data_IF_944244057144
#
_entry.id   IF_944244057144
#
_cell.length_a   1.000
_cell.length_b   1.000
_cell.length_c   1.000
_cell.angle_alpha   90.00
_cell.angle_beta   90.00
_cell.angle_gamma   90.00
#
_symmetry.space_group_name_H-M   'P 1'
#
loop_
_entity.id
_entity.type
_entity.pdbx_description
1 polymer ?
#
# COMPACT_ATOMS: atom_id res chain seq x y z
N UNK A 1 -40.01 26.14 -41.24
CA UNK A 1 -38.91 26.69 -40.34
C UNK A 1 -37.88 25.40 -39.76
N UNK A 2 -36.88 25.30 -41.38
CA UNK A 2 -35.42 25.88 -40.73
C UNK A 2 -35.05 25.12 -40.15
N UNK A 3 -33.71 24.93 -40.24
CA UNK A 3 -32.56 24.33 -40.88
C UNK A 3 -31.78 23.31 -40.58
N UNK A 4 -31.67 21.93 -41.24
CA UNK A 4 -29.85 21.91 -42.35
C UNK A 4 -28.90 22.30 -41.54
N UNK A 5 -27.52 21.34 -41.67
CA UNK A 5 -27.60 20.98 -42.79
C UNK A 5 -26.26 20.15 -42.40
N UNK A 6 -25.99 18.68 -43.13
CA UNK A 6 -24.78 18.00 -42.79
C UNK A 6 -23.28 19.11 -43.42
N UNK A 7 -21.81 18.16 -42.84
CA UNK A 7 -21.14 18.47 -43.07
C UNK A 7 -19.82 17.89 -43.12
N UNK A 8 -19.61 16.43 -44.18
CA UNK A 8 -18.61 16.30 -44.28
C UNK A 8 -17.26 17.09 -45.01
N UNK A 9 -15.98 16.84 -45.06
CA UNK A 9 -15.11 17.24 -45.63
C UNK A 9 -13.86 16.56 -45.50
N UNK A 10 -12.97 16.54 -46.35
CA UNK A 10 -11.54 15.74 -46.87
C UNK A 10 -10.39 16.88 -46.04
N UNK A 11 -9.41 15.63 -46.35
CA UNK A 11 -7.69 16.50 -45.88
C UNK A 11 -7.79 17.23 -47.60
N UNK A 12 -7.01 17.91 -47.62
CA UNK A 12 -5.92 18.17 -48.39
C UNK A 12 -4.44 19.43 -48.27
N UNK A 13 -3.94 19.53 -48.66
CA UNK A 13 -2.31 20.13 -48.25
C UNK A 13 -1.84 21.60 -48.79
N UNK A 14 -0.66 22.16 -48.20
CA UNK A 14 -0.23 22.98 -49.06
C UNK A 14 0.38 24.40 -47.98
N UNK A 15 1.78 24.80 -47.70
CA UNK A 15 1.86 26.28 -48.35
C UNK A 15 2.69 27.29 -47.19
N UNK A 16 4.09 27.57 -47.44
CA UNK A 16 5.28 28.15 -47.27
C UNK A 16 4.81 29.47 -45.81
N UNK A 17 6.00 30.06 -45.66
CA UNK A 17 6.24 31.14 -45.60
C UNK A 17 6.96 31.64 -44.21
N UNK A 18 8.56 31.85 -44.30
CA UNK A 18 9.38 32.79 -43.53
C UNK A 18 8.83 34.07 -42.37
N UNK A 19 9.50 34.61 -41.96
CA UNK A 19 10.80 34.31 -40.70
C UNK A 19 10.70 35.37 -39.66
N UNK A 20 11.64 35.08 -38.80
CA UNK A 20 12.68 36.87 -38.26
C UNK A 20 13.37 35.88 -36.78
N UNK A 21 14.60 36.65 -37.15
CA UNK A 21 15.76 36.41 -35.98
C UNK A 21 15.19 37.19 -34.44
N UNK A 22 15.81 36.98 -33.30
CA UNK A 22 16.10 37.69 -31.95
C UNK A 22 17.62 37.32 -31.24
N UNK A 23 18.38 37.40 -30.97
CA UNK A 23 20.17 36.97 -30.35
C UNK A 23 19.62 37.16 -28.80
N UNK A 24 19.56 36.77 -27.90
CA UNK A 24 19.69 37.09 -26.36
C UNK A 24 21.19 36.00 -25.96
N UNK A 25 22.67 36.41 -26.23
CA UNK A 25 23.33 36.12 -25.34
C UNK A 25 23.45 36.83 -23.80
N UNK A 26 23.87 35.76 -23.01
CA UNK A 26 24.38 36.25 -21.50
C UNK A 26 25.22 35.20 -20.79
N UNK A 27 26.33 35.27 -21.00
CA UNK A 27 27.72 34.26 -20.85
C UNK A 27 28.27 35.37 -19.36
N UNK A 28 27.87 35.08 -17.61
CA UNK A 28 28.81 35.63 -16.81
C UNK A 28 29.70 34.58 -16.39
N UNK A 29 30.87 35.18 -16.45
CA UNK A 29 32.14 35.00 -15.77
C UNK A 29 32.68 35.20 -14.51
N UNK A 30 33.17 33.99 -13.84
CA UNK A 30 34.00 34.29 -12.38
C UNK A 30 34.20 33.79 -12.17
N UNK A 31 35.84 33.62 -12.56
CA UNK A 31 36.95 33.70 -11.81
C UNK A 31 37.68 32.76 -10.91
N UNK A 32 38.79 31.94 -10.66
CA UNK A 32 39.62 31.56 -10.10
C UNK A 32 40.30 32.14 -8.76
N UNK A 33 40.29 31.66 -7.70
CA UNK A 33 41.10 31.89 -6.97
C UNK A 33 42.07 30.63 -6.27
N UNK A 34 43.35 30.90 -6.38
CA UNK A 34 44.17 30.22 -5.83
C UNK A 34 44.95 30.83 -4.61
N UNK A 35 44.58 29.42 -3.73
CA UNK A 35 45.30 29.79 -2.68
C UNK A 35 45.72 28.21 -2.00
N UNK A 36 46.87 28.09 -2.07
CA UNK A 36 47.80 28.53 -0.93
C UNK A 36 47.72 27.02 -0.26
N UNK A 37 49.20 26.68 -0.35
CA UNK A 37 49.67 24.96 -0.18
C UNK A 37 50.05 25.46 1.96
N UNK A 38 49.46 25.16 2.92
CA UNK A 38 49.84 24.74 3.91
C UNK A 38 49.33 23.52 4.29
N UNK A 39 50.93 22.74 4.16
CA UNK A 39 50.90 21.26 4.93
C UNK A 39 50.70 21.68 6.60
N UNK A 40 50.63 20.52 7.48
CA UNK A 40 50.54 20.51 8.87
C UNK A 40 49.20 20.02 9.51
N UNK A 41 48.07 19.27 9.39
CA UNK A 41 47.21 18.62 10.00
C UNK A 41 47.09 17.41 10.11
N UNK A 42 48.09 16.13 10.22
CA UNK A 42 47.82 15.12 10.33
C UNK A 42 47.23 14.25 11.54
N UNK A 43 45.88 14.15 12.08
CA UNK A 43 44.74 14.48 13.15
C UNK A 43 44.87 12.39 12.40
N UNK A 44 45.91 11.60 13.35
CA UNK A 44 45.24 10.62 13.13
C UNK A 44 44.46 10.14 13.75
N UNK A 45 43.02 9.79 13.35
CA UNK A 45 41.66 9.15 13.51
C UNK A 45 42.12 7.65 13.82
N UNK A 46 42.21 7.27 14.69
CA UNK A 46 41.92 5.87 14.89
C UNK A 46 40.97 5.55 14.20
N UNK A 47 41.05 4.45 12.75
CA UNK A 47 40.06 3.71 11.88
C UNK A 47 39.43 2.58 13.52
N UNK A 48 38.08 3.05 13.16
CA UNK A 48 37.30 1.89 14.04
C UNK A 48 36.85 1.24 13.34
N UNK A 49 37.20 -0.09 13.44
CA UNK A 49 37.30 -1.49 13.05
C UNK A 49 36.36 -1.60 12.08
N UNK A 50 36.19 -2.17 11.14
CA UNK A 50 34.30 -1.97 10.38
C UNK A 50 33.80 -2.92 10.89
N UNK A 51 32.49 -1.84 11.07
CA UNK A 51 30.83 -2.09 11.89
C UNK A 51 30.66 -3.46 11.04
N UNK A 52 31.33 -4.99 11.90
CA UNK A 52 30.49 -6.05 11.50
C UNK A 52 28.98 -5.99 11.02
N UNK A 53 28.60 -6.31 10.08
CA UNK A 53 27.14 -6.67 9.39
C UNK A 53 26.23 -6.89 10.31
N UNK A 54 25.65 -5.97 10.94
CA UNK A 54 25.02 -6.19 12.25
C UNK A 54 23.55 -7.09 11.23
N UNK A 55 23.60 -8.43 11.31
CA UNK A 55 22.50 -9.01 10.89
C UNK A 55 21.12 -8.82 12.00
N UNK A 56 20.53 -7.69 10.67
CA UNK A 56 19.08 -7.64 11.27
C UNK A 56 18.24 -9.26 11.86
N UNK A 57 17.42 -9.29 12.87
CA UNK A 57 16.66 -10.29 13.09
C UNK A 57 15.76 -10.45 12.25
N UNK A 58 15.65 -11.04 11.18
CA UNK A 58 14.69 -10.69 9.69
C UNK A 58 13.85 -12.21 9.97
N UNK A 59 13.05 -12.72 10.77
CA UNK A 59 12.59 -13.73 10.45
C UNK A 59 11.49 -14.41 9.13
N UNK A 60 11.23 -15.18 8.52
CA UNK A 60 10.23 -15.40 7.67
C UNK A 60 9.07 -15.85 8.24
N UNK A 61 7.87 -15.33 8.12
CA UNK A 61 6.84 -15.65 8.80
C UNK A 61 5.53 -16.69 7.64
N UNK A 62 5.49 -18.19 7.85
CA UNK A 62 4.36 -18.20 7.36
C UNK A 62 3.11 -17.61 7.96
N UNK A 63 2.05 -18.34 6.60
CA UNK A 63 0.89 -17.72 7.09
C UNK A 63 0.19 -18.05 8.80
N UNK A 64 0.85 -19.42 9.18
CA UNK A 64 0.26 -19.96 10.77
C UNK A 64 1.04 -19.01 11.64
N UNK A 65 2.41 -18.30 11.44
CA UNK A 65 2.96 -17.88 12.45
C UNK A 65 2.59 -16.14 12.11
N UNK A 66 2.15 -15.89 10.87
CA UNK A 66 1.25 -14.63 11.19
C UNK A 66 0.07 -14.13 11.69
N UNK A 67 -0.49 -15.24 11.45
CA UNK A 67 -2.18 -15.41 12.23
C UNK A 67 -1.35 -15.40 13.51
N UNK A 68 -0.85 -16.10 14.18
CA UNK A 68 -0.14 -16.02 16.05
C UNK A 68 -0.21 -14.58 16.35
N UNK A 69 1.18 -14.27 14.71
CA UNK A 69 2.08 -12.07 15.94
C UNK A 69 0.40 -11.73 15.76
N UNK A 70 -0.78 -11.42 14.49
CA UNK A 70 -2.05 -10.87 14.42
C UNK A 70 -3.07 -11.43 16.02
N UNK A 71 -2.81 -12.66 16.21
CA UNK A 71 -3.39 -12.62 17.93
C UNK A 71 -2.98 -12.21 18.99
N UNK A 72 -1.56 -11.71 18.96
CA UNK A 72 -1.30 -11.55 20.37
C UNK A 72 -1.30 -10.18 20.42
N UNK A 73 -0.99 -8.80 19.17
CA UNK A 73 -1.63 -7.74 19.22
C UNK A 73 -3.41 -7.83 19.55
N UNK A 74 -3.83 -8.34 18.95
CA UNK A 74 -5.64 -8.42 18.86
C UNK A 74 -5.57 -9.06 20.41
N UNK A 75 -4.79 -10.06 21.49
CA UNK A 75 -5.15 -10.44 22.95
C UNK A 75 -4.86 -9.13 23.57
N UNK A 76 -3.86 -8.33 23.38
CA UNK A 76 -3.48 -7.24 23.76
C UNK A 76 -4.58 -6.02 24.50
N UNK A 77 -4.84 -5.85 22.69
CA UNK A 77 -6.29 -4.72 23.11
C UNK A 77 -7.66 -5.31 23.53
N UNK A 78 -7.84 -6.85 23.34
CA UNK A 78 -8.95 -7.31 23.97
C UNK A 78 -8.86 -7.03 25.47
N UNK A 79 -7.78 -7.28 26.15
CA UNK A 79 -7.43 -7.97 27.75
C UNK A 79 -7.25 -6.21 27.73
N UNK A 80 -6.85 -5.53 27.28
CA UNK A 80 -6.31 -3.61 27.64
C UNK A 80 -8.37 -3.06 27.84
N UNK A 81 -8.59 -3.17 26.79
CA UNK A 81 -10.25 -2.40 26.57
C UNK A 81 -11.37 -2.85 26.86
N UNK A 82 -11.18 -4.30 27.26
CA UNK A 82 -12.23 -5.38 27.62
C UNK A 82 -13.18 -5.39 26.64
N UNK A 83 -12.67 -5.86 25.29
CA UNK A 83 -13.59 -6.23 24.05
C UNK A 83 -13.47 -7.18 23.53
N UNK A 84 -14.38 -7.45 22.57
CA UNK A 84 -14.15 -8.80 21.80
C UNK A 84 -12.99 -8.58 20.82
N UNK A 85 -13.01 -9.78 19.95
CA UNK A 85 -11.96 -10.14 19.22
C UNK A 85 -12.13 -9.25 17.95
N UNK A 86 -13.23 -9.50 17.04
CA UNK A 86 -14.14 -8.46 15.99
C UNK A 86 -13.99 -7.03 16.66
N UNK A 87 -14.35 -6.47 17.43
CA UNK A 87 -13.85 -5.32 18.22
C UNK A 87 -13.01 -4.81 18.08
N UNK A 88 -11.63 -5.69 18.87
CA UNK A 88 -10.45 -5.50 18.67
C UNK A 88 -9.88 -4.82 17.21
N UNK A 89 -10.10 -6.08 16.46
CA UNK A 89 -9.67 -6.06 14.98
C UNK A 89 -10.42 -4.88 13.92
N UNK A 90 -11.43 -4.81 14.48
CA UNK A 90 -12.10 -3.35 13.81
C UNK A 90 -11.39 -2.18 14.34
N UNK A 91 -10.91 -1.88 15.59
CA UNK A 91 -9.88 -0.87 16.07
C UNK A 91 -8.81 -0.94 15.31
N UNK A 92 -7.90 -1.87 15.43
CA UNK A 92 -6.73 -2.01 14.32
C UNK A 92 -6.80 -1.98 13.20
N UNK A 93 -7.83 -2.01 12.43
CA UNK A 93 -7.60 -1.83 11.48
C UNK A 93 -8.33 -0.51 10.85
N UNK A 94 -8.98 0.21 11.80
CA UNK A 94 -9.61 1.71 12.04
C UNK A 94 -8.04 2.53 11.80
N UNK A 95 -6.93 2.20 12.63
CA UNK A 95 -5.70 2.74 13.41
C UNK A 95 -4.70 2.11 12.27
N UNK A 96 -4.83 1.61 11.33
CA UNK A 96 -3.92 0.93 10.53
C UNK A 96 -2.66 0.24 10.97
N UNK A 97 -3.03 -0.63 12.14
CA UNK A 97 -2.53 -1.22 12.23
C UNK A 97 -0.98 -0.94 13.35
N UNK A 98 -1.52 0.73 13.78
CA UNK A 98 -0.76 0.94 14.47
C UNK A 98 -1.13 1.44 16.33
N UNK A 99 -0.40 0.68 17.02
CA UNK A 99 -0.19 0.05 18.24
C UNK A 99 0.07 2.02 19.05
N UNK A 100 0.68 2.69 18.75
CA UNK A 100 1.11 3.76 19.37
C UNK A 100 -0.32 5.03 18.62
N UNK A 101 -0.75 4.86 18.06
CA UNK A 101 -1.98 5.87 17.21
C UNK A 101 -3.02 5.16 18.04
N UNK A 102 -3.44 4.09 18.93
CA UNK A 102 -4.17 4.10 19.73
C UNK A 102 -4.40 4.21 20.78
N UNK A 103 -2.99 3.99 21.16
CA UNK A 103 -2.60 3.98 22.83
C UNK A 103 -3.03 5.89 23.10
N UNK A 104 -2.30 6.80 22.09
CA UNK A 104 -2.47 8.44 21.83
C UNK A 104 -3.31 8.21 21.79
N UNK A 105 -4.88 7.96 20.73
CA UNK A 105 -6.14 7.98 20.79
C UNK A 105 -6.80 7.92 22.14
N UNK A 106 -6.50 6.51 22.99
CA UNK A 106 -6.90 6.14 24.00
C UNK A 106 -6.75 7.45 25.00
N UNK A 107 -5.34 7.85 25.04
CA UNK A 107 -5.06 8.94 26.34
C UNK A 107 -6.10 10.33 25.86
N UNK A 108 -5.72 10.64 24.81
CA UNK A 108 -6.19 11.81 24.41
C UNK A 108 -8.17 12.00 24.33
N UNK A 109 -8.53 10.77 23.65
CA UNK A 109 -10.00 11.19 23.58
C UNK A 109 -10.87 10.39 24.63
N UNK A 110 -10.54 9.15 25.27
CA UNK A 110 -10.93 8.23 25.94
C UNK A 110 -11.63 7.00 25.56
N UNK A 111 -11.57 6.03 25.85
CA UNK A 111 -12.26 4.27 25.57
C UNK A 111 -13.23 4.90 24.86
N UNK A 112 -14.37 5.25 25.55
CA UNK A 112 -15.64 5.03 24.58
C UNK A 112 -15.67 5.73 23.32
N UNK A 113 -14.75 6.96 23.01
CA UNK A 113 -15.15 8.03 21.93
C UNK A 113 -14.31 7.48 21.15
N UNK A 114 -13.22 6.51 20.65
CA UNK A 114 -12.28 5.68 20.56
C UNK A 114 -12.84 4.72 19.61
N UNK A 115 -13.77 3.96 20.45
CA UNK A 115 -14.49 2.83 20.11
C UNK A 115 -15.79 2.83 18.99
N UNK A 116 -16.14 4.65 19.51
CA UNK A 116 -17.43 4.60 18.96
C UNK A 116 -16.74 5.41 17.11
N UNK A 117 -15.89 6.20 17.20
CA UNK A 117 -14.85 6.42 15.81
C UNK A 117 -14.32 5.73 15.11
N UNK A 118 -14.18 4.32 15.80
CA UNK A 118 -13.66 3.05 14.78
C UNK A 118 -15.12 2.16 14.40
N UNK A 119 -16.36 2.94 14.91
CA UNK A 119 -17.36 1.68 14.40
C UNK A 119 -17.96 0.90 15.18
N UNK A 120 -17.25 0.85 16.53
CA UNK A 120 -17.70 -0.31 17.52
C UNK A 120 -18.59 -0.11 18.75
N UNK A 121 -19.58 -0.51 18.94
CA UNK A 121 -20.72 -0.39 19.89
C UNK A 121 -19.94 -1.45 21.22
N UNK A 122 -20.25 -0.65 22.32
CA UNK A 122 -20.59 -1.27 22.94
C UNK A 122 -21.55 -2.25 23.80
N UNK A 123 -22.19 -3.36 23.44
CA UNK A 123 -23.82 -3.92 24.31
C UNK A 123 -23.93 -3.83 25.67
N UNK A 124 -23.66 -2.56 26.66
CA UNK A 124 -23.64 -2.92 27.75
C UNK A 124 -25.10 -3.98 28.46
N UNK A 125 -24.43 -4.61 29.15
CA UNK A 125 -25.30 -5.54 30.03
C UNK A 125 -26.90 -5.64 30.64
N UNK A 126 -27.23 -4.04 29.85
CA UNK A 126 -28.56 -3.94 30.22
C UNK A 126 -29.74 -4.44 28.95
N UNK A 127 -29.11 -5.54 27.97
CA UNK A 127 -29.92 -6.01 27.46
C UNK A 127 -30.61 -7.33 28.11
N UNK A 128 -30.85 -7.38 29.28
CA UNK A 128 -31.74 -8.29 30.37
C UNK A 128 -32.84 -7.20 30.84
N UNK A 129 -32.86 -5.68 30.43
CA UNK A 129 -34.03 -5.34 30.80
C UNK A 129 -34.78 -4.96 29.71
N UNK A 130 -34.82 -5.58 28.41
CA UNK A 130 -34.89 -5.21 27.36
C UNK A 130 -35.86 -6.27 26.50
N UNK A 131 -35.44 -7.44 27.17
CA UNK A 131 -35.94 -8.28 26.61
C UNK A 131 -36.96 -8.80 27.55
N UNK A 132 -37.87 -8.54 28.65
CA UNK A 132 -38.62 -9.16 29.49
C UNK A 132 -39.72 -8.30 28.95
N UNK A 133 -40.34 -7.16 27.91
CA UNK A 133 -41.23 -6.56 27.43
C UNK A 133 -41.96 -6.88 26.21
N UNK A 134 -40.89 -8.02 25.55
CA UNK A 134 -41.68 -8.68 23.93
C UNK A 134 -42.10 -10.19 24.12
N UNK A 135 -43.30 -9.77 24.10
CA UNK A 135 -43.52 -11.63 24.01
C UNK A 135 -43.56 -12.27 22.72
N UNK A 136 -43.18 -13.39 23.33
CA UNK A 136 -42.98 -14.09 22.41
C UNK A 136 -43.45 -14.46 20.92
N UNK A 137 -43.39 -13.14 20.30
CA UNK A 137 -43.85 -13.46 18.56
C UNK A 137 -42.60 -13.95 18.08
N UNK A 138 -43.61 -15.42 17.90
CA UNK A 138 -42.59 -16.46 17.23
C UNK A 138 -41.91 -16.11 15.70
N UNK A 139 -42.18 -14.93 15.19
CA UNK A 139 -42.12 -14.63 13.39
C UNK A 139 -40.99 -13.17 13.69
N UNK A 140 -40.25 -12.94 12.94
CA UNK A 140 -39.49 -11.73 12.83
C UNK A 140 -39.64 -11.28 11.43
N UNK A 141 -39.62 -9.84 11.15
CA UNK A 141 -40.02 -9.38 9.73
C UNK A 141 -38.81 -9.03 9.75
N UNK A 142 -38.23 -9.20 8.88
CA UNK A 142 -37.09 -8.56 7.89
C UNK A 142 -37.46 -6.78 6.94
N UNK A 143 -36.85 -5.87 7.62
CA UNK A 143 -37.30 -4.75 6.91
C UNK A 143 -36.25 -4.17 4.99
N UNK A 144 -35.87 -5.37 4.94
CA UNK A 144 -35.11 -5.41 3.76
C UNK A 144 -35.94 -6.01 2.46
N UNK A 145 -35.94 -7.26 2.63
CA UNK A 145 -36.77 -7.88 1.69
C UNK A 145 -38.30 -8.02 2.33
N UNK A 146 -38.54 -7.58 3.10
CA UNK A 146 -40.10 -7.72 3.68
C UNK A 146 -40.77 -8.99 4.11
N UNK A 147 -40.20 -10.43 4.40
CA UNK A 147 -40.08 -11.14 4.42
C UNK A 147 -40.68 -11.39 6.26
N UNK A 148 -41.79 -11.77 6.45
CA UNK A 148 -42.63 -11.84 7.67
C UNK A 148 -42.53 -12.73 8.54
N UNK A 149 -42.03 -14.11 8.16
CA UNK A 149 -41.93 -15.61 8.07
C UNK A 149 -40.97 -16.25 8.81
N UNK A 150 -40.21 -15.14 9.09
CA UNK A 150 -38.71 -15.69 9.66
C UNK A 150 -38.49 -16.41 10.99
N UNK A 151 -38.15 -17.75 11.06
CA UNK A 151 -37.28 -18.17 12.50
C UNK A 151 -36.13 -17.45 13.24
N UNK A 152 -36.31 -17.07 14.43
CA UNK A 152 -34.89 -16.86 14.91
C UNK A 152 -33.90 -17.52 14.80
N UNK A 153 -33.63 -18.56 14.32
CA UNK A 153 -32.75 -19.17 13.64
C UNK A 153 -32.17 -18.13 11.77
N UNK A 154 -33.21 -17.66 11.44
CA UNK A 154 -33.32 -17.29 9.80
C UNK A 154 -32.96 -15.77 10.27
N UNK A 155 -32.44 -15.25 11.23
CA UNK A 155 -32.01 -13.97 11.42
C UNK A 155 -30.85 -13.74 12.16
N UNK A 156 -29.66 -12.69 12.12
CA UNK A 156 -28.66 -12.24 12.60
C UNK A 156 -28.68 -10.78 13.07
N UNK A 157 -28.22 -10.44 14.55
CA UNK A 157 -28.36 -9.28 14.79
C UNK A 157 -27.00 -8.39 15.67
N UNK A 158 -26.70 -7.47 14.52
CA UNK A 158 -25.60 -6.87 15.27
C UNK A 158 -25.06 -6.41 16.69
N UNK A 159 -23.74 -6.07 17.16
CA UNK A 159 -23.76 -5.15 18.21
C UNK A 159 -24.43 -3.91 18.49
N UNK A 160 -24.85 -3.48 17.49
CA UNK A 160 -25.90 -2.37 17.12
C UNK A 160 -27.11 -2.87 17.53
N UNK A 161 -27.58 -3.70 17.54
CA UNK A 161 -28.91 -4.39 18.01
C UNK A 161 -29.73 -4.52 16.41
N UNK A 162 -29.82 -3.89 15.39
CA UNK A 162 -30.26 -3.74 14.07
C UNK A 162 -30.29 -5.55 14.33
N UNK A 163 -31.21 -5.89 12.99
CA UNK A 163 -31.59 -7.44 12.97
C UNK A 163 -31.98 -7.40 11.48
N UNK A 164 -31.68 -8.44 10.87
CA UNK A 164 -31.90 -8.50 9.26
C UNK A 164 -32.00 -10.71 9.23
N UNK A 165 -32.54 -10.60 8.05
CA UNK A 165 -32.50 -12.26 7.38
C UNK A 165 -31.35 -12.63 7.20
N UNK A 166 -30.83 -13.54 7.35
CA UNK A 166 -29.45 -14.07 7.11
C UNK A 166 -29.01 -13.63 6.04
N UNK A 167 -29.99 -13.95 4.47
CA UNK A 167 -30.24 -14.04 3.37
C UNK A 167 -29.47 -12.63 2.89
N UNK A 168 -30.60 -11.41 3.34
CA UNK A 168 -29.97 -10.16 3.50
C UNK A 168 -28.93 -10.01 3.51
N UNK A 169 -28.33 -10.55 5.29
CA UNK A 169 -27.03 -9.95 5.65
C UNK A 169 -25.89 -10.72 4.47
N UNK A 170 -26.36 -11.98 4.26
CA UNK A 170 -25.28 -12.66 2.89
C UNK A 170 -25.15 -12.00 2.14
N UNK A 171 -26.26 -11.29 0.86
CA UNK A 171 -25.90 -10.71 -0.10
C UNK A 171 -25.33 -9.29 0.52
N UNK A 172 -25.33 -8.55 1.34
CA UNK A 172 -24.83 -7.57 1.31
C UNK A 172 -23.29 -7.44 1.84
N UNK A 173 -22.48 -9.00 2.82
CA UNK A 173 -21.49 -9.19 2.81
C UNK A 173 -21.02 -9.86 1.54
N UNK A 174 -21.27 -9.91 0.68
CA UNK A 174 -20.69 -10.40 -1.15
C UNK A 174 -20.66 -9.77 -1.68
N UNK A 175 -21.34 -8.35 -1.60
CA UNK A 175 -21.29 -6.94 -2.50
C UNK A 175 -20.22 -6.67 -2.18
N UNK A 176 -20.24 -6.18 -0.57
CA UNK A 176 -18.87 -5.77 0.16
C UNK A 176 -18.07 -6.30 0.10
N UNK A 177 -17.41 -7.31 -0.02
CA UNK A 177 -16.75 -8.25 -0.14
C UNK A 177 -16.04 -8.04 -1.64
N UNK A 178 -16.66 -8.29 -2.56
CA UNK A 178 -16.87 -7.37 -4.23
C UNK A 178 -15.86 -6.47 -4.45
N UNK A 179 -16.82 -5.09 -3.32
CA UNK A 179 -16.38 -4.17 -3.55
C UNK A 179 -14.86 -4.03 -3.14
N UNK A 180 -14.25 -4.69 -2.48
CA UNK A 180 -12.69 -5.09 -1.61
C UNK A 180 -13.00 -4.42 -0.45
N UNK A 181 -14.06 -4.46 0.04
CA UNK A 181 -14.22 -3.67 1.40
C UNK A 181 -13.74 -4.35 2.58
N UNK A 182 -12.62 -3.69 3.51
CA UNK A 182 -11.92 -4.81 5.10
C UNK A 182 -12.82 -4.89 5.99
N UNK A 183 -13.43 -3.65 5.95
CA UNK A 183 -15.03 -3.65 7.18
C UNK A 183 -15.69 -3.38 6.68
N UNK A 184 -16.96 -4.19 6.94
CA UNK A 184 -18.14 -3.87 6.73
C UNK A 184 -19.48 -3.13 7.72
N UNK A 185 -20.07 -1.98 7.11
CA UNK A 185 -20.74 -1.58 7.88
C UNK A 185 -21.81 -2.00 7.67
N UNK A 186 -22.85 -2.06 9.11
CA UNK A 186 -24.34 -2.59 9.37
C UNK A 186 -25.10 -1.94 7.96
N UNK A 187 -26.26 -3.14 7.69
CA UNK A 187 -27.19 -2.11 6.67
C UNK A 187 -28.17 -1.42 6.94
N UNK A 188 -28.52 -1.05 8.19
CA UNK A 188 -29.16 -0.03 8.63
C UNK A 188 -28.78 1.38 8.51
N UNK A 189 -29.98 2.54 7.29
CA UNK A 189 -29.32 3.95 7.31
C UNK A 189 -28.75 4.76 8.17
N UNK A 190 -27.52 4.96 7.78
CA UNK A 190 -26.74 6.01 9.44
C UNK A 190 -25.98 4.87 10.23
N UNK A 191 -26.12 4.23 10.41
CA UNK A 191 -25.41 3.12 11.44
C UNK A 191 -23.77 3.37 10.63
N UNK A 192 -22.91 3.32 11.88
CA UNK A 192 -21.35 3.55 11.69
C UNK A 192 -21.38 1.76 11.86
N UNK A 193 -22.20 1.07 12.79
CA UNK A 193 -21.32 -0.59 13.40
C UNK A 193 -21.16 -0.94 12.50
N UNK A 194 -19.32 -1.51 12.72
CA UNK A 194 -18.92 -2.43 12.16
C UNK A 194 -19.59 -4.02 12.54
N UNK A 195 -19.56 -4.97 11.31
CA UNK A 195 -20.27 -6.15 11.26
C UNK A 195 -19.54 -6.96 11.90
N UNK A 196 -19.29 -8.09 12.95
CA UNK A 196 -18.37 -9.29 13.33
C UNK A 196 -18.46 -9.96 12.76
N UNK A 197 -16.97 -9.98 12.49
CA UNK A 197 -16.75 -11.22 11.36
C UNK A 197 -17.05 -12.14 11.22
N UNK A 198 -17.07 -13.17 12.47
CA UNK A 198 -17.39 -14.45 12.82
C UNK A 198 -19.19 -14.70 12.32
N UNK A 199 -19.86 -13.76 12.08
CA UNK A 199 -21.01 -13.36 11.50
C UNK A 199 -20.59 -13.46 10.17
N UNK A 200 -19.76 -12.58 9.88
CA UNK A 200 -19.78 -12.57 8.15
C UNK A 200 -19.15 -13.81 7.65
N UNK A 201 -17.95 -14.15 8.17
CA UNK A 201 -17.40 -15.65 7.83
C UNK A 201 -18.82 -17.06 7.70
N UNK A 202 -19.54 -17.06 8.91
CA UNK A 202 -20.46 -17.78 8.97
C UNK A 202 -21.43 -17.46 8.11
N UNK A 203 -21.58 -16.78 7.52
CA UNK A 203 -22.64 -16.27 6.78
C UNK A 203 -22.35 -16.23 5.28
N UNK A 204 -21.48 -16.18 4.38
CA UNK A 204 -20.45 -16.36 3.37
C UNK A 204 -20.43 -17.68 3.17
N UNK A 205 -19.76 -18.55 4.31
CA UNK A 205 -19.18 -19.67 4.18
C UNK A 205 -20.70 -20.56 3.64
N UNK A 206 -21.64 -20.28 4.30
CA UNK A 206 -22.95 -21.11 3.95
C UNK A 206 -23.30 -21.06 2.21
N UNK A 207 -22.98 -19.59 1.92
CA UNK A 207 -24.04 -19.11 0.13
C UNK A 207 -22.38 -19.24 -0.73
N UNK A 208 -21.13 -18.44 -0.23
CA UNK A 208 -20.65 -18.15 -1.06
C UNK A 208 -19.19 -18.55 -0.13
N UNK A 209 -18.73 -19.93 -0.25
CA UNK A 209 -17.37 -20.12 0.21
C UNK A 209 -16.15 -19.57 -0.39
N UNK A 210 -16.06 -18.69 -1.56
CA UNK A 210 -14.76 -18.40 -1.94
C UNK A 210 -15.05 -16.69 -1.64
N UNK A 211 -16.06 -16.29 -1.57
CA UNK A 211 -16.21 -15.04 -0.60
C UNK A 211 -15.89 -15.04 0.67
N UNK A 212 -15.90 -16.09 1.53
CA UNK A 212 -15.18 -16.19 2.85
C UNK A 212 -14.03 -16.12 2.58
N UNK A 213 -13.43 -17.00 2.23
CA UNK A 213 -11.91 -17.37 1.96
C UNK A 213 -11.36 -15.64 1.76
N UNK A 214 -11.57 -14.82 0.35
CA UNK A 214 -11.75 -13.31 0.16
C UNK A 214 -11.29 -12.40 1.45
N UNK A 215 -12.81 -13.08 2.17
CA UNK A 215 -12.76 -12.11 3.54
C UNK A 215 -11.73 -12.07 4.19
N UNK A 216 -11.23 -13.59 4.42
CA UNK A 216 -9.97 -13.77 5.54
C UNK A 216 -8.88 -13.68 4.61
N UNK A 217 -8.45 -13.72 3.51
CA UNK A 217 -7.82 -12.63 2.77
C UNK A 217 -7.42 -11.24 3.06
N UNK A 218 -8.47 -10.71 3.05
CA UNK A 218 -9.08 -9.03 3.21
C UNK A 218 -8.06 -9.00 4.50
N UNK A 219 -8.53 -9.69 5.56
CA UNK A 219 -8.50 -9.45 7.30
C UNK A 219 -7.19 -9.67 7.37
N UNK A 220 -6.35 -10.64 7.07
CA UNK A 220 -4.86 -11.02 6.98
C UNK A 220 -3.83 -9.55 6.15
N UNK A 221 -4.48 -9.23 4.90
CA UNK A 221 -3.94 -8.51 4.13
C UNK A 221 -4.13 -7.06 4.99
N UNK A 222 -4.86 -6.83 5.64
CA UNK A 222 -4.96 -5.59 6.48
C UNK A 222 -3.78 -5.28 7.61
N UNK A 223 -3.06 -6.55 7.62
CA UNK A 223 -2.40 -6.88 8.89
C UNK A 223 -1.13 -6.36 8.32
N UNK A 224 -0.77 -7.01 7.05
CA UNK A 224 0.51 -6.67 6.33
C UNK A 224 0.69 -5.33 5.65
N UNK A 225 -0.18 -4.83 5.03
CA UNK A 225 0.24 -3.38 4.00
C UNK A 225 -0.02 -2.27 4.63
N UNK A 226 -0.58 -2.43 5.70
CA UNK A 226 -0.53 -1.04 7.15
C UNK A 226 0.47 -1.24 8.39
N UNK A 227 1.39 -2.12 8.50
CA UNK A 227 2.21 -2.62 9.41
C UNK A 227 3.84 -2.22 8.47
N UNK A 228 4.40 -1.39 9.07
CA UNK A 228 5.38 -1.49 8.64
C UNK A 228 6.37 -1.93 9.22
N UNK A 229 6.37 -2.89 9.40
CA UNK A 229 7.45 -4.26 9.78
C UNK A 229 7.08 -5.17 9.56
N UNK A 230 5.91 -5.39 9.08
CA UNK A 230 5.62 -7.11 8.10
C UNK A 230 5.53 -6.95 6.64
N UNK A 231 5.67 -7.51 5.92
CA UNK A 231 5.10 -7.24 4.08
C UNK A 231 5.47 -8.53 3.46
N UNK A 232 4.47 -8.96 2.53
CA UNK A 232 4.69 -9.61 1.74
C UNK A 232 5.91 -10.18 1.01
N UNK A 233 5.89 -11.85 0.73
CA UNK A 233 7.45 -11.74 0.08
C UNK A 233 7.05 -11.75 -1.45
N UNK A 234 7.68 -10.57 -2.26
CA UNK A 234 7.66 -10.68 -3.60
C UNK A 234 7.50 -11.46 -5.06
N UNK A 235 7.66 -12.72 -4.75
CA UNK A 235 8.18 -13.72 -5.19
C UNK A 235 6.79 -13.75 -6.41
N UNK A 236 7.06 -14.44 -7.95
CA UNK A 236 6.39 -14.74 -8.34
C UNK A 236 6.41 -16.05 -9.24
N UNK A 237 5.04 -17.07 -9.03
CA UNK A 237 4.58 -16.80 -8.29
C UNK A 237 4.41 -16.83 -6.46
N UNK A 238 3.53 -16.40 -6.39
CA UNK A 238 3.66 -15.59 -4.77
C UNK A 238 3.52 -17.17 -3.60
N UNK A 239 5.09 -16.79 -2.91
CA UNK A 239 5.35 -18.05 -2.30
C UNK A 239 4.33 -18.05 -0.85
N UNK A 240 3.64 -16.99 -0.75
CA UNK A 240 2.20 -17.08 0.40
C UNK A 240 3.09 -17.20 2.01
N UNK A 241 4.69 -16.27 1.71
CA UNK A 241 5.19 -16.23 3.24
C UNK A 241 5.55 -14.48 2.77
N UNK A 242 5.28 -14.08 4.72
CA UNK A 242 5.38 -13.03 4.76
C UNK A 242 7.00 -12.51 5.57
N UNK A 243 7.36 -11.23 5.74
CA UNK A 243 8.65 -10.89 6.24
C UNK A 243 8.02 -10.40 7.29
N UNK A 244 8.46 -10.66 8.65
CA UNK A 244 8.93 -9.31 9.66
C UNK A 244 10.09 -9.02 9.83
N UNK A 245 10.48 -7.56 10.57
CA UNK A 245 11.75 -6.97 10.51
C UNK A 245 11.46 -6.76 12.69
N UNK A 246 12.17 -6.51 12.82
CA UNK A 246 12.49 -6.04 14.06
C UNK A 246 12.75 -4.68 14.26
N UNK A 247 12.08 -3.84 15.93
CA UNK A 247 12.12 -2.68 16.01
C UNK A 247 13.86 -2.26 15.85
N UNK A 248 14.18 -1.46 14.76
CA UNK A 248 15.82 -1.17 15.12
C UNK A 248 16.39 -0.91 13.83
N UNK A 249 15.96 -1.39 12.17
CA UNK A 249 16.78 -1.15 11.34
C UNK A 249 15.82 -1.09 10.32
N UNK A 250 14.93 0.09 9.59
CA UNK A 250 14.25 -0.16 8.14
C UNK A 250 14.90 -0.34 7.02
N UNK A 251 16.04 -0.43 6.82
CA UNK A 251 17.26 -0.52 5.77
C UNK A 251 18.06 -2.06 5.98
N UNK A 252 17.29 -3.24 5.60
CA UNK A 252 17.40 -4.54 5.27
C UNK A 252 17.10 -5.34 4.49
N UNK A 253 18.19 -5.37 3.38
CA UNK A 253 18.19 -6.68 2.59
C UNK A 253 17.47 -7.70 3.65
N UNK A 254 16.56 -8.57 2.81
CA UNK A 254 15.51 -9.55 3.58
C UNK A 254 15.93 -11.10 2.88
N UNK A 255 15.48 -11.98 2.95
CA UNK A 255 15.74 -12.82 2.60
C UNK A 255 14.56 -14.22 2.87
N UNK A 256 13.43 -14.07 1.57
CA UNK A 256 12.28 -14.99 1.55
C UNK A 256 12.92 -16.57 1.71
N UNK A 257 12.52 -17.56 2.86
CA UNK A 257 12.62 -19.22 2.87
C UNK A 257 12.50 -19.94 0.93
N UNK A 258 11.84 -19.01 0.23
CA UNK A 258 11.39 -19.59 -0.80
C UNK A 258 13.00 -19.14 -1.80
N UNK A 259 13.81 -18.88 -1.24
CA UNK A 259 15.12 -18.33 -2.35
C UNK A 259 14.99 -16.73 -3.18
N UNK A 260 14.29 -15.69 -2.77
CA UNK A 260 13.85 -14.68 -3.10
C UNK A 260 14.67 -13.38 -1.89
N UNK A 261 15.16 -12.49 -2.63
CA UNK A 261 15.93 -11.90 -1.47
C UNK A 261 15.72 -10.13 -2.25
N UNK A 262 14.92 -9.66 -1.46
CA UNK A 262 14.47 -8.12 -1.69
C UNK A 262 14.89 -7.07 -0.64
N UNK A 263 14.92 -6.07 -1.24
CA UNK A 263 15.33 -4.85 -0.02
C UNK A 263 13.28 -4.56 0.83
N UNK A 264 13.51 -4.82 1.76
CA UNK A 264 12.05 -4.76 2.77
C UNK A 264 11.74 -3.28 2.65
N UNK A 265 12.06 -1.69 2.22
CA UNK A 265 11.75 -0.96 2.86
C UNK A 265 11.14 -0.57 1.11
N UNK A 266 11.78 -0.80 -0.17
CA UNK A 266 10.98 -0.50 -1.21
C UNK A 266 10.33 -1.98 -1.95
N UNK A 267 10.31 -2.96 -2.08
CA UNK A 267 10.08 -3.98 -2.24
C UNK A 267 10.85 -4.54 -3.60
N UNK A 268 11.88 -4.02 -3.89
CA UNK A 268 12.60 -4.10 -5.15
C UNK A 268 13.35 -5.21 -5.33
N UNK A 269 14.33 -5.68 -6.21
CA UNK A 269 15.37 -6.37 -5.56
C UNK A 269 16.52 -5.47 -4.92
N UNK A 270 17.55 -6.57 -4.27
CA UNK A 270 18.23 -6.06 -3.03
C UNK A 270 19.15 -5.40 -3.85
N UNK A 271 19.69 -3.89 -3.10
CA UNK A 271 20.24 -2.76 -4.09
C UNK A 271 21.47 -2.07 -3.30
N UNK A 272 21.88 -2.94 -2.19
CA UNK A 272 22.95 -2.66 -1.07
C UNK A 272 24.63 -2.88 -2.14
N UNK A 273 24.85 -1.29 -1.68
CA UNK A 273 24.82 -0.39 -0.71
C UNK A 273 23.66 1.03 -1.43
N UNK A 274 23.33 0.43 -2.66
CA UNK A 274 22.20 1.54 -2.77
C UNK A 274 21.24 2.32 -2.03
N UNK A 275 21.25 3.54 -1.55
CA UNK A 275 19.94 3.77 -1.15
C UNK A 275 18.77 3.33 -2.16
N UNK A 276 17.44 3.32 -1.44
CA UNK A 276 16.04 3.16 -1.95
C UNK A 276 15.58 4.05 -3.34
N UNK A 277 16.29 5.34 -3.10
CA UNK A 277 15.72 6.20 -3.20
C UNK A 277 16.57 6.50 -4.87
N UNK A 278 17.87 6.66 -4.76
CA UNK A 278 18.92 6.28 -5.86
C UNK A 278 18.42 5.08 -7.04
N UNK A 279 18.17 3.89 -6.14
CA UNK A 279 17.39 2.57 -6.97
C UNK A 279 16.51 3.09 -7.57
N UNK A 280 15.28 3.55 -7.12
CA UNK A 280 14.44 4.32 -7.87
C UNK A 280 14.21 5.14 -9.09
N UNK A 281 15.41 5.89 -8.74
CA UNK A 281 15.72 6.96 -9.96
C UNK A 281 16.66 5.91 -11.15
N UNK A 282 17.36 4.97 -10.88
CA UNK A 282 17.90 4.10 -11.99
C UNK A 282 17.16 3.45 -12.38
N UNK A 283 16.23 2.83 -11.48
CA UNK A 283 15.15 1.84 -12.69
C UNK A 283 14.24 2.89 -13.11
N UNK A 284 13.94 4.07 -13.04
CA UNK A 284 12.94 4.85 -13.58
C UNK A 284 13.68 5.02 -15.13
N UNK A 285 15.20 5.33 -15.09
CA UNK A 285 15.78 5.96 -16.08
C UNK A 285 16.10 4.52 -17.34
N UNK A 286 16.50 3.40 -16.26
CA UNK A 286 16.57 2.41 -17.14
C UNK A 286 15.38 1.32 -17.73
N UNK A 287 14.19 1.94 -17.36
CA UNK A 287 13.09 0.86 -17.42
C UNK A 287 11.71 2.00 -17.81
N UNK A 288 12.01 3.52 -17.82
CA UNK A 288 10.79 4.01 -18.28
C UNK A 288 11.36 4.88 -19.33
N UNK A 289 12.63 4.96 -19.64
CA UNK A 289 13.00 5.37 -21.15
C UNK A 289 13.02 4.51 -22.24
N UNK A 290 12.12 5.19 -23.27
CA UNK A 290 12.28 4.27 -24.54
C UNK A 290 13.32 3.62 -25.08
N UNK A 291 12.82 2.54 -25.86
CA UNK A 291 14.17 1.90 -26.34
C UNK A 291 15.12 2.01 -27.35
N UNK A 292 14.44 3.81 -27.98
CA UNK A 292 14.93 4.67 -28.21
C UNK A 292 16.24 5.10 -27.72
N UNK A 293 15.97 6.01 -26.19
CA UNK A 293 16.79 6.49 -25.50
C UNK A 293 18.18 5.13 -25.17
N UNK A 294 17.59 3.86 -24.31
CA UNK A 294 18.22 2.63 -23.86
C UNK A 294 19.68 2.93 -25.77
N UNK A 295 18.92 2.45 -26.74
CA UNK A 295 20.08 2.34 -27.81
C UNK A 295 20.87 3.52 -27.85
N UNK A 296 20.30 4.90 -27.55
CA UNK A 296 21.17 6.04 -27.90
C UNK A 296 22.16 5.77 -26.62
N UNK A 297 21.73 5.76 -25.38
CA UNK A 297 22.98 5.74 -24.24
C UNK A 297 23.79 4.46 -24.82
N UNK A 298 23.03 3.16 -25.03
CA UNK A 298 24.52 1.84 -25.46
C UNK A 298 25.22 2.36 -26.95
N UNK A 299 25.03 3.05 -27.75
CA UNK A 299 25.01 3.29 -29.51
C UNK A 299 25.49 4.60 -29.29
N UNK A 300 25.87 5.65 -28.60
CA UNK A 300 26.16 6.49 -28.95
C UNK A 300 27.36 7.03 -27.09
N UNK A 301 28.05 8.20 -27.85
CA UNK A 301 29.10 8.74 -27.02
C UNK A 301 28.53 10.32 -27.02
N UNK A 302 28.48 11.40 -25.69
CA UNK A 302 28.28 12.75 -26.35
C UNK A 302 29.68 13.00 -26.29
N UNK A 303 29.45 14.04 -27.70
CA UNK A 303 30.34 14.64 -27.21
C UNK A 303 31.25 15.91 -26.47
N UNK A 304 32.72 15.83 -26.07
CA UNK A 304 32.84 16.68 -25.13
C UNK A 304 32.78 18.39 -25.37
N UNK A 305 32.56 18.67 -26.48
CA UNK A 305 32.46 20.17 -26.52
C UNK A 305 31.57 20.35 -26.86
N UNK A 306 30.48 19.78 -27.23
CA UNK A 306 28.98 20.27 -27.30
C UNK A 306 27.89 19.38 -27.15
N UNK A 307 28.02 18.35 -26.45
CA UNK A 307 27.11 17.10 -25.90
C UNK A 307 26.59 16.62 -26.65
N UNK A 308 26.44 16.56 -27.95
CA UNK A 308 25.73 16.00 -28.92
C UNK A 308 26.06 14.98 -28.99
N UNK A 309 24.65 13.63 -28.82
CA UNK A 309 25.30 11.93 -28.79
C UNK A 309 25.66 11.77 -30.02
N UNK A 310 26.65 11.22 -30.26
CA UNK A 310 27.41 10.52 -31.81
C UNK A 310 27.41 9.43 -31.69
N UNK A 311 26.68 8.59 -32.45
CA UNK A 311 26.90 7.32 -33.29
C UNK A 311 28.21 6.73 -33.66
N UNK A 312 28.42 5.88 -33.48
CA UNK A 312 30.15 5.24 -34.07
C UNK A 312 29.54 4.53 -35.69
N UNK A 313 30.11 4.56 -36.78
CA UNK A 313 29.74 4.21 -37.75
C UNK A 313 30.94 3.29 -38.00
N UNK A 314 30.71 1.86 -38.68
CA UNK A 314 31.81 0.96 -38.28
C UNK A 314 33.99 1.19 -38.37
N UNK A 315 33.93 0.38 -37.79
CA UNK A 315 35.80 -0.04 -37.68
C UNK A 315 36.84 1.22 -37.21
N UNK A 316 36.49 2.82 -37.28
CA UNK A 316 37.57 3.64 -36.94
C UNK A 316 37.63 3.95 -35.99
N UNK A 317 38.34 4.21 -34.89
CA UNK A 317 38.01 4.76 -33.33
C UNK A 317 38.31 6.35 -33.18
N UNK A 318 38.36 7.31 -34.64
CA UNK A 318 38.74 8.69 -34.43
C UNK A 318 37.47 9.51 -35.16
N UNK A 319 36.34 9.58 -34.57
CA UNK A 319 35.24 10.04 -34.62
C UNK A 319 34.90 11.23 -34.87
N UNK A 320 34.94 12.35 -35.45
CA UNK A 320 34.67 13.56 -35.72
C UNK A 320 33.23 14.14 -35.43
N UNK A 321 32.77 15.10 -34.44
CA UNK A 321 31.69 15.74 -34.14
C UNK A 321 31.07 16.77 -35.24
N UNK A 322 30.00 16.70 -35.57
CA UNK A 322 29.75 18.23 -36.69
C UNK A 322 30.23 19.66 -36.12
N UNK A 323 30.58 19.87 -34.60
CA UNK A 323 31.13 20.49 -34.25
C UNK A 323 32.46 20.80 -34.50
N UNK A 324 33.57 19.57 -35.17
CA UNK A 324 34.83 19.72 -35.55
C UNK A 324 35.46 18.81 -34.11
N UNK A 325 35.01 18.78 -33.33
CA UNK A 325 35.80 18.22 -32.10
C UNK A 325 36.02 16.65 -32.47
N UNK A 326 37.14 16.07 -31.69
CA UNK A 326 37.47 14.52 -32.20
C UNK A 326 37.41 13.79 -31.09
N UNK A 327 36.30 12.70 -31.04
CA UNK A 327 36.76 11.61 -30.09
C UNK A 327 36.08 10.02 -30.33
N UNK A 328 36.18 9.46 -29.33
CA UNK A 328 36.15 7.79 -29.51
C UNK A 328 35.16 7.18 -29.11
#
# INVERSE_FOLDING_TARGET
MASDDDCYYYYDDDGDGEEDEEDGEEAADWDGLAVGADEDDLGLLEDDPPHSERRVDCWAITEDTLSAAQQEDLSTMMNLLNIKQHQARSLFIHHRWKIDCIYDCLDRKGRDRMLREAGIVLQEKSSMLIGALRTPSTSVQCNVCFDDDLSPAAVSTMDCGHCFCNDCWTEHFNAAIDGGKKQIRCMEVKCLAICDEGIVQRLLGQKYPDAAKRFDRFLLESYLEDNDFVKWCPSIPHCGRAIRVGTGDRYCEVKCLCGVSFCFNCMEQTHSPCPCTIWKQWNTRIHGESENIKWIVKNTKSCPKCFKPIEKRDGCNLVKCKCGQYMW
#
